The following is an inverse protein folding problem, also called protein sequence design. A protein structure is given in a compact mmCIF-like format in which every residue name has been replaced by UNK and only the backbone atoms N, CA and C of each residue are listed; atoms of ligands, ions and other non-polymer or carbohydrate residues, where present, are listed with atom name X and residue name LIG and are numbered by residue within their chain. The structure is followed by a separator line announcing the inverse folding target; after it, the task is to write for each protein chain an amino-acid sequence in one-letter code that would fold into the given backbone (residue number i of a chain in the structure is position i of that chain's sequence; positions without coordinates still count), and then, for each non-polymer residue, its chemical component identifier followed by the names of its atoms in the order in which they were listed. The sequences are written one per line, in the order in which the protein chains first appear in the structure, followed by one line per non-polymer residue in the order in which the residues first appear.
data_IF_639015601497
#
_entry.id   IF_639015601497
#
_cell.length_a   1.000
_cell.length_b   1.000
_cell.length_c   1.000
_cell.angle_alpha   90.00
_cell.angle_beta   90.00
_cell.angle_gamma   90.00
#
_symmetry.space_group_name_H-M   'P 1'
#
loop_
_entity.id
_entity.type
_entity.pdbx_description
1 polymer ?
#
# COMPACT_ATOMS: atom_id res chain seq x y z
N UNK A 1 8.27 6.76 -21.69
CA UNK A 1 6.84 6.45 -21.15
C UNK A 1 7.03 8.03 -20.17
N UNK A 2 7.38 7.68 -19.07
CA UNK A 2 7.08 8.66 -18.15
C UNK A 2 8.14 9.71 -17.66
N UNK A 3 9.29 9.85 -18.60
CA UNK A 3 10.33 10.73 -18.66
C UNK A 3 10.62 11.96 -18.49
N UNK A 4 9.00 12.97 -18.56
CA UNK A 4 9.03 13.62 -18.12
C UNK A 4 8.72 13.97 -16.68
N UNK A 5 8.77 13.34 -16.27
CA UNK A 5 8.32 13.25 -14.61
C UNK A 5 9.95 12.77 -14.10
N UNK A 6 10.43 13.34 -12.93
CA UNK A 6 11.32 13.71 -12.09
C UNK A 6 12.01 12.34 -11.01
N UNK A 7 10.88 12.35 -10.62
CA UNK A 7 11.00 10.99 -9.43
C UNK A 7 9.44 10.04 -9.60
N UNK A 8 9.47 9.02 -9.66
CA UNK A 8 8.25 8.08 -9.52
C UNK A 8 7.97 7.44 -7.91
N UNK A 9 6.85 7.51 -7.86
CA UNK A 9 6.46 6.97 -6.36
C UNK A 9 5.56 5.66 -6.53
N UNK A 10 5.39 4.63 -6.32
CA UNK A 10 5.05 3.62 -6.42
C UNK A 10 3.77 3.40 -4.72
N UNK A 11 2.55 3.06 -5.11
CA UNK A 11 2.26 2.30 -3.91
C UNK A 11 2.87 0.86 -4.27
N UNK A 12 2.27 -0.02 -3.18
CA UNK A 12 2.77 -1.33 -3.10
C UNK A 12 1.88 -2.51 -3.39
N UNK A 13 1.15 -2.48 -2.31
CA UNK A 13 0.04 -3.27 -2.25
C UNK A 13 -1.33 -3.55 -3.72
N UNK A 14 -1.13 -4.56 -4.16
CA UNK A 14 -2.27 -4.17 -5.75
C UNK A 14 -1.62 -3.63 -6.54
N UNK A 15 -0.41 -2.63 -6.64
CA UNK A 15 0.69 -1.97 -7.64
C UNK A 15 1.99 -2.53 -7.86
N UNK A 16 2.40 -3.00 -7.42
CA UNK A 16 3.93 -3.48 -7.41
C UNK A 16 3.79 -5.17 -7.12
N UNK A 17 2.87 -5.12 -6.25
CA UNK A 17 2.82 -6.75 -5.34
C UNK A 17 1.65 -7.33 -5.51
N UNK A 18 0.89 -8.54 -5.87
CA UNK A 18 0.07 -9.15 -5.44
C UNK A 18 -0.19 -9.57 -4.30
N UNK A 19 -0.45 -9.12 -3.28
CA UNK A 19 -1.09 -9.23 -1.94
C UNK A 19 -2.15 -9.24 -1.32
N UNK A 20 -3.17 -9.17 -2.42
CA UNK A 20 -4.74 -9.19 -1.84
C UNK A 20 -5.31 -10.29 -1.70
N UNK A 21 -4.96 -11.22 -2.22
CA UNK A 21 -4.93 -13.26 -2.17
C UNK A 21 -4.99 -13.47 -0.79
N UNK A 22 -3.70 -13.38 -0.22
CA UNK A 22 -3.18 -13.16 1.00
C UNK A 22 -3.75 -12.13 1.92
N UNK A 23 -3.85 -10.85 1.95
CA UNK A 23 -4.56 -9.73 2.68
C UNK A 23 -6.71 -10.70 2.85
N UNK A 24 -7.33 -11.54 1.83
CA UNK A 24 -8.60 -11.98 2.07
C UNK A 24 -8.19 -13.07 3.18
N UNK A 25 -7.32 -14.02 2.58
CA UNK A 25 -7.53 -15.33 3.25
C UNK A 25 -7.06 -14.59 4.97
N UNK A 26 -6.00 -13.76 5.42
CA UNK A 26 -5.72 -13.54 6.33
C UNK A 26 -7.51 -13.03 7.12
N UNK A 27 -8.21 -12.44 6.37
CA UNK A 27 -9.28 -11.70 6.89
C UNK A 27 -9.92 -12.93 7.33
N UNK A 28 -10.39 -13.60 6.32
CA UNK A 28 -11.49 -14.84 6.43
C UNK A 28 -10.94 -15.50 7.86
N UNK A 29 -9.22 -16.08 7.65
CA UNK A 29 -9.08 -16.92 8.98
C UNK A 29 -8.93 -16.06 10.21
N UNK A 30 -8.93 -14.99 10.56
CA UNK A 30 -9.58 -13.98 11.53
C UNK A 30 -10.60 -13.71 12.18
N UNK A 31 -11.48 -13.49 11.12
CA UNK A 31 -12.71 -13.22 11.50
C UNK A 31 -13.43 -14.30 11.92
N UNK A 32 -12.84 -15.69 11.20
CA UNK A 32 -13.89 -16.94 11.94
C UNK A 32 -13.66 -16.94 13.03
N UNK A 33 -12.72 -16.64 13.87
CA UNK A 33 -13.11 -16.89 14.96
C UNK A 33 -13.73 -16.25 15.91
N UNK A 34 -14.29 -15.14 15.65
CA UNK A 34 -15.24 -14.38 16.39
C UNK A 34 -16.24 -14.47 15.58
N UNK A 35 -16.62 -15.49 14.30
CA UNK A 35 -18.08 -15.64 14.08
C UNK A 35 -18.32 -14.86 12.90
N UNK A 36 -17.46 -14.33 12.40
CA UNK A 36 -17.51 -12.92 11.31
C UNK A 36 -17.27 -13.43 10.44
N UNK A 37 -17.51 -12.58 8.84
CA UNK A 37 -17.36 -12.80 7.99
C UNK A 37 -16.48 -11.38 7.00
N UNK A 38 -15.28 -11.80 6.32
CA UNK A 38 -15.04 -10.47 5.39
C UNK A 38 -15.91 -10.87 3.86
N UNK A 39 -16.30 -9.65 3.44
CA UNK A 39 -16.46 -8.82 2.52
C UNK A 39 -16.35 -8.17 1.54
N UNK A 40 -15.25 -8.53 0.56
CA UNK A 40 -14.32 -8.11 -0.27
C UNK A 40 -14.91 -6.73 -0.82
N UNK A 41 -16.37 -6.85 -1.63
CA UNK A 41 -17.02 -6.16 -1.82
C UNK A 41 -17.41 -5.13 -1.36
N UNK A 42 -17.58 -4.78 -0.10
CA UNK A 42 -17.80 -3.94 1.13
C UNK A 42 -16.47 -2.85 1.66
N UNK A 43 -15.34 -4.10 1.37
CA UNK A 43 -14.46 -3.07 1.62
C UNK A 43 -13.61 -2.48 0.87
N UNK A 44 -13.38 -2.34 -0.40
CA UNK A 44 -13.41 -2.62 -1.89
C UNK A 44 -12.37 -0.66 -1.41
N UNK A 45 -13.78 -0.07 -1.18
CA UNK A 45 -13.40 1.58 -0.96
C UNK A 45 -12.58 1.72 0.05
N UNK A 46 -12.05 1.13 0.96
CA UNK A 46 -11.05 0.96 2.13
C UNK A 46 -9.38 0.56 1.53
N UNK A 47 -9.73 0.09 0.33
CA UNK A 47 -8.14 -0.38 -0.39
C UNK A 47 -7.33 0.75 0.18
N UNK A 48 -5.68 0.61 0.54
CA UNK A 48 -5.04 2.01 0.72
C UNK A 48 -5.27 2.15 1.85
N UNK A 49 -6.36 1.75 2.89
CA UNK A 49 -6.05 2.87 3.82
C UNK A 49 -5.56 1.71 5.40
N UNK A 50 -4.90 2.00 6.40
CA UNK A 50 -4.53 1.10 7.34
C UNK A 50 -5.64 0.38 7.53
N UNK A 51 -4.44 -1.17 7.81
CA UNK A 51 -5.60 -2.44 8.44
C UNK A 51 -6.41 -1.54 9.39
N UNK A 52 -6.57 -1.15 10.57
CA UNK A 52 -7.13 -0.89 11.66
C UNK A 52 -8.63 -0.09 11.21
N UNK A 53 -8.29 0.49 10.16
CA UNK A 53 -9.34 1.58 9.50
C UNK A 53 -10.58 0.18 9.00
N UNK A 54 -10.01 -0.48 8.28
CA UNK A 54 -10.83 -1.43 7.57
C UNK A 54 -11.69 -2.56 8.76
N UNK A 55 -10.41 -3.03 9.55
CA UNK A 55 -11.10 -3.41 10.98
C UNK A 55 -12.37 -3.11 11.63
N UNK A 56 -12.48 -1.50 12.11
CA UNK A 56 -13.11 -1.05 12.32
C UNK A 56 -14.89 -1.41 11.84
N UNK A 57 -14.90 -0.93 10.20
CA UNK A 57 -15.48 -0.95 9.59
C UNK A 57 -16.15 -2.25 9.21
N UNK A 58 -15.28 -3.19 9.65
CA UNK A 58 -16.37 -4.81 9.54
C UNK A 58 -16.84 -4.71 11.10
N UNK A 59 -15.79 -4.26 12.46
CA UNK A 59 -16.84 -4.31 13.83
C UNK A 59 -18.09 -3.58 13.88
N UNK A 60 -18.08 -2.56 12.88
CA UNK A 60 -19.50 -1.97 12.81
C UNK A 60 -20.45 -2.27 12.22
N UNK A 61 -19.66 -3.20 11.14
CA UNK A 61 -21.13 -3.56 10.25
C UNK A 61 -21.80 -5.11 10.55
N UNK A 62 -20.73 -5.97 12.22
CA UNK A 62 -21.33 -6.93 12.77
C UNK A 62 -22.11 -6.26 13.96
N UNK A 63 -21.50 -5.24 14.01
CA UNK A 63 -22.31 -4.77 15.42
C UNK A 63 -21.13 -5.55 16.81
N UNK A 64 -20.25 -5.71 16.59
CA UNK A 64 -19.24 -6.80 17.31
C UNK A 64 -18.59 -5.45 18.09
N UNK A 65 -18.41 -6.05 19.47
CA UNK A 65 -18.02 -5.83 20.77
C UNK A 65 -16.14 -6.21 20.37
N UNK A 66 -15.19 -5.44 19.84
CA UNK A 66 -14.07 -5.60 19.52
C UNK A 66 -12.95 -4.53 19.22
N UNK A 67 -12.11 -4.68 19.63
CA UNK A 67 -11.06 -3.29 19.71
C UNK A 67 -10.46 -3.78 17.86
N UNK A 68 -10.66 -2.06 17.31
CA UNK A 68 -10.35 -2.16 15.75
C UNK A 68 -8.59 -2.44 15.88
N UNK A 69 -7.75 -2.13 16.27
CA UNK A 69 -6.22 -2.16 16.42
C UNK A 69 -6.33 -3.58 17.15
N UNK A 70 -6.53 -4.17 17.79
CA UNK A 70 -6.31 -5.84 18.27
C UNK A 70 -7.09 -6.59 17.24
N UNK A 71 -7.84 -6.24 16.49
CA UNK A 71 -8.48 -6.96 15.05
C UNK A 71 -7.44 -6.66 13.86
N UNK A 72 -7.02 -5.84 14.15
CA UNK A 72 -6.14 -5.20 13.10
C UNK A 72 -4.69 -6.00 13.43
N UNK A 73 -4.32 -6.05 14.58
CA UNK A 73 -2.91 -7.08 15.23
C UNK A 73 -2.70 -8.55 14.35
N UNK A 74 -4.01 -8.66 14.86
CA UNK A 74 -4.45 -10.18 14.89
C UNK A 74 -4.29 -10.49 13.28
N UNK A 75 -4.73 -9.60 12.55
CA UNK A 75 -4.59 -9.82 11.24
C UNK A 75 -3.55 -9.91 10.58
N UNK A 76 -2.65 -8.88 11.00
CA UNK A 76 -1.23 -8.38 10.46
C UNK A 76 -0.11 -9.84 10.86
N UNK A 77 -0.51 -10.39 12.19
CA UNK A 77 0.17 -11.43 12.64
C UNK A 77 -0.32 -12.56 11.57
N UNK A 78 -1.19 -12.76 10.92
CA UNK A 78 -1.56 -14.23 9.85
C UNK A 78 -0.99 -13.41 8.81
N UNK A 79 -0.89 -12.27 8.17
CA UNK A 79 -0.26 -12.11 6.95
C UNK A 79 0.96 -11.92 7.30
N UNK A 80 2.08 -11.38 7.69
CA UNK A 80 3.28 -11.90 8.48
C UNK A 80 3.43 -13.20 8.12
N UNK A 81 3.02 -14.11 8.23
CA UNK A 81 3.33 -15.87 8.80
C UNK A 81 3.36 -16.04 7.38
N UNK A 82 2.47 -15.45 6.13
CA UNK A 82 1.79 -16.16 5.40
C UNK A 82 2.62 -15.20 3.82
N UNK A 83 2.50 -13.87 3.74
CA UNK A 83 2.98 -12.90 2.68
C UNK A 83 3.99 -13.63 1.84
N UNK A 84 5.23 -13.65 2.66
CA UNK A 84 6.38 -14.12 1.91
C UNK A 84 6.30 -15.28 1.07
N UNK A 85 5.70 -16.17 1.58
CA UNK A 85 5.52 -17.54 0.99
C UNK A 85 4.79 -17.26 -0.35
N UNK A 86 3.55 -15.75 -0.60
CA UNK A 86 2.71 -16.04 -1.22
C UNK A 86 2.62 -14.90 -2.34
N UNK A 87 3.45 -13.84 -1.74
CA UNK A 87 3.32 -12.75 -2.77
C UNK A 87 4.67 -12.89 -3.62
N UNK A 88 3.44 -11.84 -5.19
CA UNK A 88 4.35 -11.94 -6.53
C UNK A 88 4.05 -10.89 -7.15
N UNK A 89 5.50 -10.28 -7.77
CA UNK A 89 5.70 -9.40 -8.21
C UNK A 89 4.39 -9.23 -9.50
N UNK A 90 3.40 -7.65 -9.68
CA UNK A 90 2.79 -7.65 -11.19
C UNK A 90 3.55 -6.62 -11.81
N UNK A 91 3.14 -6.73 -13.26
CA UNK A 91 3.96 -6.30 -14.28
C UNK A 91 4.59 -4.89 -13.94
N UNK A 92 3.93 -4.44 -13.46
CA UNK A 92 4.92 -2.72 -12.84
C UNK A 92 5.45 -2.64 -12.82
N UNK A 93 6.42 -4.03 -12.02
CA UNK A 93 7.86 -4.14 -11.90
C UNK A 93 8.64 -3.58 -12.97
N UNK A 94 8.34 -3.93 -14.04
CA UNK A 94 8.84 -3.42 -15.10
C UNK A 94 9.34 -2.18 -15.74
N UNK A 95 8.30 -1.66 -15.27
CA UNK A 95 8.54 0.20 -14.99
C UNK A 95 9.76 0.31 -13.83
N UNK A 96 9.65 -0.27 -12.82
CA UNK A 96 10.73 0.01 -11.72
C UNK A 96 12.35 -0.30 -12.03
N UNK A 97 11.91 -1.53 -12.96
CA UNK A 97 13.46 -1.93 -13.81
C UNK A 97 13.99 -0.99 -14.81
N UNK A 98 13.09 -0.34 -15.04
CA UNK A 98 13.51 0.25 -16.71
C UNK A 98 13.74 1.84 -15.83
N UNK A 99 13.43 2.29 -14.55
CA UNK A 99 14.12 3.84 -13.70
C UNK A 99 15.13 3.35 -13.46
N UNK A 100 15.42 2.48 -12.66
CA UNK A 100 16.39 2.06 -12.08
C UNK A 100 17.71 2.44 -12.64
N UNK A 101 18.32 3.52 -11.65
CA UNK A 101 19.44 4.01 -11.82
C UNK A 101 19.80 5.48 -12.61
N UNK A 102 18.14 5.71 -12.93
CA UNK A 102 17.73 6.74 -14.33
C UNK A 102 17.36 7.57 -13.83
N UNK A 103 16.04 7.73 -12.69
CA UNK A 103 14.98 8.33 -11.86
C UNK A 103 15.14 7.88 -10.69
N UNK A 104 14.88 8.85 -9.53
CA UNK A 104 14.96 8.03 -8.14
C UNK A 104 13.46 8.00 -7.85
N UNK A 105 13.46 6.81 -7.51
CA UNK A 105 12.24 5.93 -6.72
C UNK A 105 11.44 5.91 -5.31
N UNK A 106 10.34 5.90 -5.29
CA UNK A 106 10.20 5.45 -3.88
C UNK A 106 8.94 4.39 -3.59
N UNK A 107 8.21 3.96 -2.73
CA UNK A 107 7.63 3.19 -2.15
C UNK A 107 6.70 3.96 -1.11
N UNK A 108 5.42 4.18 -1.18
CA UNK A 108 4.37 4.69 -0.32
C UNK A 108 3.41 3.83 -0.09
N UNK A 109 3.27 3.32 1.05
CA UNK A 109 2.10 2.40 1.36
C UNK A 109 1.42 2.52 2.42
N UNK A 110 0.14 1.60 2.78
CA UNK A 110 -0.82 1.85 3.81
C UNK A 110 -0.01 0.23 4.58
N UNK A 111 0.77 -0.45 4.41
CA UNK A 111 1.71 -1.63 5.61
C UNK A 111 2.26 -0.52 5.96
N UNK A 112 2.68 -1.45 7.17
CA UNK A 112 3.90 -0.91 7.77
C UNK A 112 4.93 -0.74 7.00
N UNK A 113 5.93 0.55 7.61
CA UNK A 113 7.67 0.25 7.10
C UNK A 113 7.99 -1.48 7.02
N UNK A 114 8.11 -1.73 8.08
CA UNK A 114 8.77 -3.10 8.01
C UNK A 114 8.39 -4.24 7.66
N UNK A 115 7.08 -4.31 7.48
CA UNK A 115 6.19 -5.22 6.64
C UNK A 115 6.98 -4.58 4.89
N UNK A 116 7.06 -3.57 4.31
CA UNK A 116 7.32 -2.93 2.71
C UNK A 116 9.07 -3.42 2.54
N UNK A 117 9.47 -3.32 3.88
CA UNK A 117 11.33 -3.36 4.01
C UNK A 117 10.88 -5.42 3.44
N UNK A 118 10.58 -6.11 4.65
CA UNK A 118 10.69 -7.47 4.38
C UNK A 118 10.44 -7.68 3.08
N UNK A 119 9.33 -7.34 2.51
CA UNK A 119 8.25 -8.01 0.97
C UNK A 119 9.58 -7.54 -0.10
N UNK A 120 9.99 -5.97 0.04
CA UNK A 120 10.71 -5.82 -1.48
C UNK A 120 12.19 -6.56 -1.41
N UNK A 121 12.91 -6.41 0.00
CA UNK A 121 14.03 -7.69 0.21
C UNK A 121 14.12 -8.94 0.14
N UNK A 122 12.56 -9.35 0.49
CA UNK A 122 12.76 -10.96 -0.31
C UNK A 122 12.30 -11.24 -1.48
N UNK A 123 11.76 -9.92 -2.18
CA UNK A 123 11.25 -10.15 -3.61
C UNK A 123 12.82 -9.28 -4.35
N UNK A 124 14.24 -8.96 -3.84
CA UNK A 124 15.48 -8.82 -4.41
C UNK A 124 15.02 -7.05 -5.08
N UNK A 125 13.67 -6.59 -4.98
CA UNK A 125 13.36 -5.26 -5.10
C UNK A 125 13.87 -3.86 -4.42
N UNK A 126 14.42 -3.93 -2.71
CA UNK A 126 14.50 -3.06 -2.16
C UNK A 126 15.65 -1.99 -2.63
N UNK A 127 16.53 -2.64 -3.32
CA UNK A 127 17.86 -1.67 -3.92
C UNK A 127 17.31 -1.28 -4.98
N UNK A 128 16.03 -0.95 -5.39
CA UNK A 128 15.56 -0.23 -6.72
C UNK A 128 15.35 1.12 -6.19
N UNK A 129 14.63 1.17 -5.04
CA UNK A 129 14.34 2.45 -4.38
C UNK A 129 15.10 3.27 -3.77
N UNK A 130 14.78 4.31 -3.16
CA UNK A 130 15.84 5.75 -2.74
C UNK A 130 14.81 5.68 -1.48
N UNK A 131 13.55 5.27 -1.38
CA UNK A 131 12.94 5.48 -0.27
C UNK A 131 11.58 4.69 0.11
N UNK A 132 11.50 4.40 1.13
CA UNK A 132 10.28 3.49 1.62
C UNK A 132 9.28 4.36 2.71
N UNK A 133 8.35 4.39 2.42
CA UNK A 133 7.60 5.27 3.38
C UNK A 133 6.21 4.35 3.61
N UNK A 134 5.95 3.74 4.84
CA UNK A 134 4.88 3.02 5.02
C UNK A 134 4.03 4.23 6.34
N UNK A 135 2.78 3.41 6.63
CA UNK A 135 2.02 3.72 7.40
C UNK A 135 2.49 4.39 8.74
N UNK A 136 3.36 3.91 9.41
CA UNK A 136 4.00 4.37 10.36
C UNK A 136 4.84 5.32 10.95
N UNK A 137 5.63 5.57 8.97
CA UNK A 137 6.23 6.64 8.80
C UNK A 137 5.24 8.45 8.81
N UNK A 138 3.98 7.92 8.63
CA UNK A 138 3.28 9.25 8.43
C UNK A 138 2.25 9.11 10.07
N UNK A 139 1.43 10.55 10.04
CA UNK A 139 0.51 10.46 11.15
C UNK A 139 -0.77 10.94 10.87
N UNK A 140 -1.03 11.45 9.25
CA UNK A 140 -1.92 11.10 8.20
C UNK A 140 -1.84 10.48 7.12
N UNK A 141 -3.26 9.49 6.84
CA UNK A 141 -2.75 8.24 5.91
C UNK A 141 -3.88 8.60 4.69
N UNK A 142 -3.34 8.04 3.57
CA UNK A 142 -4.19 8.20 2.69
C UNK A 142 -5.88 8.29 2.57
N UNK A 143 -6.89 9.23 2.66
CA UNK A 143 -6.67 9.90 0.95
C UNK A 143 -5.57 11.57 1.99
N UNK A 144 -5.46 11.36 2.53
CA UNK A 144 -4.07 12.75 2.96
C UNK A 144 -2.95 12.40 2.62
N UNK A 145 -2.41 13.71 2.02
CA UNK A 145 -1.34 13.65 0.70
C UNK A 145 0.05 13.20 1.81
N UNK A 146 0.43 13.05 2.90
CA UNK A 146 1.44 13.03 3.70
C UNK A 146 2.24 11.80 3.49
N UNK A 147 2.13 10.65 2.83
CA UNK A 147 2.73 9.84 2.54
C UNK A 147 3.81 9.95 1.40
N UNK A 148 2.84 10.26 0.38
CA UNK A 148 3.37 10.61 -1.11
C UNK A 148 4.34 11.93 -1.10
N UNK A 149 4.07 13.05 0.02
CA UNK A 149 4.30 14.02 0.28
C UNK A 149 5.74 13.67 0.77
N UNK A 150 5.99 12.36 1.93
CA UNK A 150 7.06 11.64 2.68
C UNK A 150 7.78 11.25 1.29
N UNK A 151 7.34 10.79 0.37
CA UNK A 151 8.40 10.02 -0.48
C UNK A 151 9.06 11.22 -0.73
N UNK A 152 8.13 11.81 -1.87
CA UNK A 152 8.74 13.21 -2.62
C UNK A 152 9.90 14.01 -1.62
N UNK A 153 9.54 14.30 -0.47
CA UNK A 153 10.84 14.83 0.78
C UNK A 153 12.18 13.95 0.32
N UNK A 154 11.88 12.31 0.87
CA UNK A 154 12.95 11.30 0.82
C UNK A 154 13.97 11.67 -0.27
N UNK A 155 13.28 11.30 -1.56
CA UNK A 155 13.97 11.40 -2.92
C UNK A 155 14.43 12.70 -3.57
N UNK A 156 14.21 13.63 -2.75
CA UNK A 156 14.42 14.77 -3.26
C UNK A 156 13.83 15.86 -4.10
N UNK A 157 12.36 15.40 -4.34
CA UNK A 157 12.13 15.56 -5.76
C UNK A 157 10.90 16.68 -5.55
N UNK A 158 10.49 17.93 -6.26
CA UNK A 158 9.36 18.50 -5.97
C UNK A 158 8.10 17.36 -6.45
N UNK A 159 6.92 17.98 -5.52
CA UNK A 159 5.63 17.10 -5.64
C UNK A 159 5.43 17.08 -6.84
N UNK A 160 5.07 18.41 -7.79
CA UNK A 160 4.78 18.19 -9.08
C UNK A 160 5.81 17.98 -10.24
N UNK A 161 6.74 17.35 -10.11
CA UNK A 161 7.37 16.70 -10.87
C UNK A 161 7.79 15.12 -10.63
N UNK A 162 6.99 14.81 -9.71
CA UNK A 162 6.47 13.27 -9.19
C UNK A 162 5.12 13.00 -9.78
N UNK A 163 5.62 11.42 -10.08
CA UNK A 163 4.65 10.71 -10.60
C UNK A 163 4.37 9.56 -9.63
N UNK A 164 3.01 9.44 -9.30
CA UNK A 164 2.36 8.20 -8.55
C UNK A 164 1.73 6.99 -9.32
N UNK A 165 1.91 5.91 -9.47
CA UNK A 165 0.84 4.37 -9.31
C UNK A 165 0.29 3.84 -8.37
N UNK A 166 -0.70 3.68 -8.49
CA UNK A 166 -1.96 3.73 -7.33
C UNK A 166 -3.20 2.93 -8.10
N UNK A 167 -3.60 1.74 -7.53
CA UNK A 167 -4.40 0.91 -7.68
C UNK A 167 -6.18 1.25 -6.90
N UNK A 168 -5.25 1.96 -5.84
CA UNK A 168 -6.59 2.14 -5.01
C UNK A 168 -7.62 3.59 -4.74
N UNK A 169 -8.81 3.49 -4.72
CA UNK A 169 -9.19 5.52 -4.95
C UNK A 169 -8.71 6.21 -3.96
N UNK A 170 -8.44 6.16 -2.51
CA UNK A 170 -7.75 6.89 -1.50
C UNK A 170 -6.31 6.71 -2.05
N UNK A 171 -5.55 6.58 -2.32
CA UNK A 171 -4.43 6.82 -2.36
C UNK A 171 -4.29 7.64 -4.19
N UNK A 172 -4.98 7.53 -5.33
CA UNK A 172 -5.42 8.72 -6.29
C UNK A 172 -5.59 9.64 -5.95
N UNK A 173 -6.65 9.58 -4.68
CA UNK A 173 -7.33 10.87 -4.23
C UNK A 173 -5.97 11.82 -3.21
N UNK A 174 -4.93 10.82 -2.44
CA UNK A 174 -3.63 11.33 -1.58
C UNK A 174 -2.77 11.98 -2.69
N UNK A 175 -2.54 11.11 -4.16
CA UNK A 175 -1.76 12.04 -5.21
C UNK A 175 -1.95 13.13 -5.77
N UNK A 176 -3.56 13.08 -5.85
CA UNK A 176 -4.06 14.87 -6.34
C UNK A 176 -4.08 15.52 -5.31
N UNK A 177 -4.10 15.27 -4.18
CA UNK A 177 -4.07 16.42 -2.89
C UNK A 177 -2.35 16.95 -2.44
N UNK A 178 -1.63 15.78 -2.95
CA UNK A 178 -0.05 16.08 -2.82
C UNK A 178 0.36 16.82 -4.25
N UNK A 179 -1.01 17.24 -5.27
CA UNK A 179 -0.25 18.37 -6.36
C UNK A 179 0.65 17.29 -7.27
N UNK A 180 0.16 15.70 -7.28
CA UNK A 180 1.22 14.59 -8.14
C UNK A 180 0.50 14.31 -9.49
N UNK A 181 1.12 14.03 -10.28
CA UNK A 181 0.69 13.45 -11.56
C UNK A 181 0.30 11.55 -10.95
N UNK A 182 -0.73 11.08 -11.46
CA UNK A 182 -1.58 9.94 -11.05
C UNK A 182 -1.64 8.99 -12.15
N UNK A 183 -0.85 7.50 -11.76
CA UNK A 183 -1.56 6.70 -12.88
C UNK A 183 -2.43 5.79 -11.89
N UNK A 184 -3.69 5.64 -12.42
CA UNK A 184 -4.70 4.27 -12.25
C UNK A 184 -4.54 3.62 -12.69
N UNK A 185 -3.35 2.18 -12.00
CA UNK A 185 -3.08 1.08 -12.36
C UNK A 185 -4.02 0.01 -12.67
N UNK A 186 -5.39 0.41 -12.65
CA UNK A 186 -6.14 -0.94 -13.17
C UNK A 186 -6.78 -0.63 -14.62
N UNK A 187 -5.86 0.82 -14.94
CA UNK A 187 -6.74 0.94 -16.36
C UNK A 187 -5.18 0.67 -17.55
N UNK A 188 -3.93 -0.28 -17.24
CA UNK A 188 -3.03 0.01 -17.71
C UNK A 188 -3.53 -1.76 -18.30
#
# INVERSE_FOLDING_TARGET
MYDRYQGLIFDMDGTLLDTEPTHHKAWDQVLARYGMRYDASAMTALNGSPTWRIAQRIIDSHQADIDAHQLAAEKTAVVEAMLLDTVKPLPLIDVVKHYRGRRPMAVGTGSTHGMADRLLTHLGLHDYFDAIVGADDVTQHKPFPDTFLRCATLISVAPEHCIVFEDADYGIEAAKRANMAVVDVRTL
#
